data_IF_489658942015
#
_entry.id   IF_489658942015
#
_cell.length_a   1.000
_cell.length_b   1.000
_cell.length_c   1.000
_cell.angle_alpha   90.00
_cell.angle_beta   90.00
_cell.angle_gamma   90.00
#
_symmetry.space_group_name_H-M   'P 1'
#
loop_
_entity.id
_entity.type
_entity.pdbx_description
1 polymer ?
#
# COMPACT_ATOMS: atom_id res chain seq x y z
N UNK A 1 32.02 -38.26 -3.10
CA UNK A 1 31.95 -37.14 -3.49
C UNK A 1 30.67 -36.26 -3.44
N UNK A 2 29.49 -36.74 -2.41
CA UNK A 2 28.13 -36.32 -2.00
C UNK A 2 28.30 -35.35 -0.94
N UNK A 3 29.44 -35.51 0.03
CA UNK A 3 29.51 -34.24 1.30
C UNK A 3 29.33 -32.99 0.89
N UNK A 4 29.64 -32.39 -0.63
CA UNK A 4 29.54 -31.06 -0.71
C UNK A 4 28.18 -30.39 -1.03
N UNK A 5 27.51 -31.59 -1.59
CA UNK A 5 26.10 -31.16 -2.04
C UNK A 5 25.14 -31.34 -1.08
N UNK A 6 25.75 -32.04 0.11
CA UNK A 6 24.20 -31.27 1.41
C UNK A 6 24.88 -30.39 2.32
N UNK A 7 26.04 -30.11 2.09
CA UNK A 7 26.72 -28.89 3.00
C UNK A 7 26.44 -27.39 2.26
N UNK A 8 26.11 -27.43 0.58
CA UNK A 8 25.41 -26.34 0.42
C UNK A 8 23.77 -26.51 0.08
N UNK A 9 23.14 -27.73 0.45
CA UNK A 9 21.76 -27.33 0.42
C UNK A 9 21.20 -27.35 1.76
N UNK A 10 22.36 -27.68 2.92
CA UNK A 10 22.09 -26.93 4.18
C UNK A 10 21.78 -25.49 4.77
N UNK A 11 23.55 -24.83 3.94
CA UNK A 11 23.09 -23.38 3.86
C UNK A 11 22.05 -22.50 2.86
N UNK A 12 21.43 -23.27 2.23
CA UNK A 12 20.78 -22.61 0.84
C UNK A 12 19.35 -23.05 1.94
N UNK A 13 18.77 -24.21 2.59
CA UNK A 13 17.71 -23.61 3.42
C UNK A 13 17.93 -22.73 4.65
N UNK A 14 18.93 -22.67 5.39
CA UNK A 14 19.35 -21.76 6.18
C UNK A 14 18.93 -20.60 5.72
N UNK A 15 19.66 -19.64 4.82
CA UNK A 15 19.17 -18.91 4.36
C UNK A 15 18.13 -18.98 3.95
N UNK A 16 17.12 -19.05 3.11
CA UNK A 16 15.90 -19.32 2.95
C UNK A 16 14.82 -18.99 3.83
N UNK A 17 15.08 -19.72 4.93
CA UNK A 17 14.38 -19.91 6.35
C UNK A 17 14.53 -17.85 7.08
N UNK A 18 15.67 -17.57 6.93
CA UNK A 18 15.92 -15.84 7.25
C UNK A 18 14.98 -15.73 6.30
N UNK A 19 15.07 -15.69 4.96
CA UNK A 19 14.04 -14.43 3.75
C UNK A 19 12.67 -14.68 3.79
N UNK A 20 12.29 -16.22 4.57
CA UNK A 20 10.66 -15.55 5.07
C UNK A 20 10.24 -15.09 5.86
N UNK A 21 10.51 -14.67 6.87
CA UNK A 21 10.17 -13.66 7.84
C UNK A 21 9.99 -12.30 7.26
N UNK A 22 11.38 -12.06 6.87
CA UNK A 22 11.67 -10.87 6.07
C UNK A 22 10.60 -9.84 5.44
N UNK A 23 10.31 -11.08 4.33
CA UNK A 23 9.42 -10.58 2.83
C UNK A 23 8.22 -10.44 3.52
N UNK A 24 7.29 -10.88 4.46
CA UNK A 24 6.48 -11.03 5.16
C UNK A 24 6.12 -9.68 5.82
N UNK A 25 6.86 -9.20 6.72
CA UNK A 25 6.93 -8.09 7.34
C UNK A 25 7.24 -7.04 6.19
N UNK A 26 7.70 -6.96 4.98
CA UNK A 26 8.16 -5.56 4.40
C UNK A 26 6.48 -5.67 3.09
N UNK A 27 6.15 -6.92 3.23
CA UNK A 27 4.63 -6.84 2.72
C UNK A 27 3.34 -6.09 3.16
N UNK A 28 3.66 -6.38 4.72
CA UNK A 28 2.81 -5.79 5.62
C UNK A 28 3.39 -4.29 5.56
N UNK A 29 4.41 -4.04 6.09
CA UNK A 29 4.64 -2.29 5.81
C UNK A 29 4.23 -1.59 4.30
N UNK A 30 4.66 -2.08 3.44
CA UNK A 30 4.20 -2.08 1.97
C UNK A 30 2.42 -1.72 2.20
N UNK A 31 1.57 -2.52 2.16
CA UNK A 31 0.18 -2.94 2.84
C UNK A 31 -0.29 -1.34 3.57
N UNK A 32 0.52 -1.34 4.80
CA UNK A 32 0.14 -0.21 5.44
C UNK A 32 0.56 1.02 5.39
N UNK A 33 1.25 1.22 4.35
CA UNK A 33 1.66 2.96 3.56
C UNK A 33 0.55 2.68 2.42
N UNK A 34 1.03 2.03 1.62
CA UNK A 34 -0.10 1.92 0.48
C UNK A 34 -1.80 2.53 0.97
N UNK A 35 -2.09 1.71 2.38
CA UNK A 35 -3.70 2.29 2.92
C UNK A 35 -3.80 3.50 3.20
N UNK A 36 -2.63 4.32 4.05
CA UNK A 36 -2.73 5.22 5.16
C UNK A 36 -2.18 6.46 4.20
N UNK A 37 -1.06 6.52 3.66
CA UNK A 37 -1.01 7.53 2.78
C UNK A 37 -1.86 8.45 1.87
N UNK A 38 -2.34 7.50 0.92
CA UNK A 38 -3.43 8.08 0.26
C UNK A 38 -4.94 8.39 0.45
N UNK A 39 -5.06 8.04 2.14
CA UNK A 39 -6.10 8.60 2.73
C UNK A 39 -5.80 9.71 3.04
N UNK A 40 -4.62 10.19 4.01
CA UNK A 40 -4.16 11.51 4.28
C UNK A 40 -3.74 12.74 3.31
N UNK A 41 -3.08 11.87 2.12
CA UNK A 41 -3.35 13.05 1.17
C UNK A 41 -4.63 13.54 0.09
N UNK A 42 -5.68 12.28 0.25
CA UNK A 42 -7.00 12.81 0.17
C UNK A 42 -7.50 13.99 1.11
N UNK A 43 -7.25 13.67 2.71
CA UNK A 43 -7.52 14.87 3.50
C UNK A 43 -6.67 15.85 3.17
N UNK A 44 -5.77 15.82 2.89
CA UNK A 44 -4.88 16.76 2.73
C UNK A 44 -5.11 17.91 1.31
N UNK A 45 -5.67 17.38 0.21
CA UNK A 45 -6.34 18.13 -0.88
C UNK A 45 -7.79 18.53 -0.60
N UNK A 46 -8.34 17.98 0.07
CA UNK A 46 -10.06 18.37 0.39
C UNK A 46 -9.83 19.34 1.27
N UNK A 47 -8.80 19.28 2.04
CA UNK A 47 -8.72 21.39 3.34
C UNK A 47 -8.07 21.96 2.16
N UNK A 48 -7.37 21.68 1.55
CA UNK A 48 -6.46 22.70 0.49
C UNK A 48 -7.69 23.29 -0.36
N UNK A 49 -8.52 22.31 -1.00
CA UNK A 49 -9.51 22.70 -2.08
C UNK A 49 -10.29 23.21 -0.83
N UNK A 50 -10.83 23.54 0.06
CA UNK A 50 -11.51 24.09 0.35
C UNK A 50 -11.42 25.58 1.19
N UNK A 51 -9.70 25.70 1.82
CA UNK A 51 -9.08 26.99 2.13
C UNK A 51 -8.96 27.70 0.61
N UNK A 52 -8.56 27.51 -0.40
CA UNK A 52 -8.68 28.17 -1.71
C UNK A 52 -9.18 28.66 -2.49
N UNK A 53 -10.54 27.61 -2.18
CA UNK A 53 -11.82 27.40 -3.82
C UNK A 53 -12.56 28.75 -3.18
N UNK A 54 -12.31 29.64 -2.01
CA UNK A 54 -13.25 31.11 -1.78
C UNK A 54 -12.60 32.34 -2.38
N UNK A 55 -11.50 32.13 -3.21
CA UNK A 55 -10.19 32.94 -3.63
C UNK A 55 -10.93 33.42 -5.36
N UNK A 56 -11.23 32.00 -6.02
CA UNK A 56 -11.99 32.55 -7.40
C UNK A 56 -13.21 31.86 -7.49
N UNK A 57 -14.23 32.74 -8.14
CA UNK A 57 -15.39 32.07 -8.77
C UNK A 57 -16.38 32.18 -7.37
N UNK A 58 -17.56 32.81 -8.18
CA UNK A 58 -19.13 32.88 -8.05
C UNK A 58 -19.36 31.10 -7.51
N UNK A 59 -18.72 29.70 -7.79
CA UNK A 59 -18.96 28.57 -7.87
C UNK A 59 -19.09 28.12 -6.58
N UNK A 60 -20.15 27.74 -6.01
CA UNK A 60 -19.81 26.60 -4.21
C UNK A 60 -19.26 25.68 -4.81
N UNK A 61 -17.89 25.65 -4.52
CA UNK A 61 -17.42 24.20 -4.56
C UNK A 61 -17.99 23.36 -3.41
N UNK A 62 -18.70 22.18 -3.89
CA UNK A 62 -19.52 21.62 -2.94
C UNK A 62 -18.62 20.10 -2.47
N UNK A 63 -18.87 19.90 -0.94
CA UNK A 63 -18.18 18.68 -0.53
C UNK A 63 -18.29 17.41 -1.41
N UNK A 64 -19.44 17.58 -1.71
CA UNK A 64 -19.91 16.26 -3.03
C UNK A 64 -19.31 16.04 -3.52
N UNK A 65 -18.61 17.41 -4.69
CA UNK A 65 -18.05 16.97 -6.19
C UNK A 65 -16.65 16.42 -6.10
N UNK A 66 -15.89 16.29 -4.42
CA UNK A 66 -14.94 15.19 -3.92
C UNK A 66 -14.93 13.86 -3.80
N UNK A 67 -16.34 13.70 -3.93
CA UNK A 67 -16.76 12.20 -4.01
C UNK A 67 -17.29 11.65 -4.81
N UNK A 68 -16.45 12.24 -6.43
CA UNK A 68 -17.13 12.09 -7.34
C UNK A 68 -16.29 10.55 -7.59
N UNK A 69 -16.97 9.75 -8.41
CA UNK A 69 -17.38 8.45 -8.69
C UNK A 69 -15.80 7.92 -9.08
N UNK A 70 -15.31 9.29 -10.54
CA UNK A 70 -13.97 8.93 -11.20
C UNK A 70 -12.45 9.19 -9.79
N UNK A 71 -12.92 10.26 -8.98
CA UNK A 71 -11.78 10.22 -7.74
C UNK A 71 -12.16 8.96 -6.62
N UNK A 72 -12.73 8.46 -6.68
CA UNK A 72 -12.95 7.35 -6.11
C UNK A 72 -12.58 5.89 -6.77
N UNK A 73 -12.77 5.84 -7.63
CA UNK A 73 -12.06 4.95 -8.86
C UNK A 73 -10.25 4.94 -8.71
N UNK A 74 -9.93 5.99 -8.51
CA UNK A 74 -8.49 6.53 -8.76
C UNK A 74 -7.99 6.39 -7.68
N UNK A 75 -8.80 6.30 -6.24
CA UNK A 75 -8.07 6.87 -4.97
C UNK A 75 -8.23 5.17 -4.57
N UNK A 76 -9.29 4.39 -4.83
CA UNK A 76 -9.74 3.17 -4.95
C UNK A 76 -8.28 1.94 -5.29
N UNK A 77 -7.69 2.17 -6.13
CA UNK A 77 -6.21 1.80 -6.47
C UNK A 77 -5.64 1.53 -5.56
N UNK A 78 -4.61 2.30 -4.79
CA UNK A 78 -4.15 2.23 -3.28
C UNK A 78 -4.52 0.84 -2.61
N UNK A 79 -5.73 0.87 -2.58
CA UNK A 79 -6.64 -0.03 -1.21
C UNK A 79 -6.47 -1.30 -1.76
N UNK A 80 -6.81 -1.19 -3.27
CA UNK A 80 -7.11 -2.12 -3.85
C UNK A 80 -5.01 -3.05 -3.73
N UNK A 81 -4.51 -2.48 -4.17
CA UNK A 81 -2.86 -3.29 -3.82
C UNK A 81 -2.58 -3.56 -2.05
N UNK A 82 -2.94 -2.88 -1.20
CA UNK A 82 -3.05 -2.94 -0.06
C UNK A 82 -4.17 -4.00 0.34
N UNK A 83 -4.84 -4.17 -0.36
CA UNK A 83 -5.19 -5.79 0.40
C UNK A 83 -5.09 -7.18 -0.37
N UNK A 84 -4.47 -6.83 -1.79
CA UNK A 84 -3.56 -7.94 -2.15
C UNK A 84 -1.74 -8.36 -1.62
N UNK A 85 -1.67 -7.34 -1.17
CA UNK A 85 -0.14 -7.37 -0.83
C UNK A 85 -0.82 -8.48 0.96
N UNK A 86 -1.43 -7.62 1.53
CA UNK A 86 -2.03 -8.47 3.14
C UNK A 86 -2.37 -10.17 2.49
N UNK A 87 -3.05 -9.95 1.49
CA UNK A 87 -3.63 -11.25 1.12
C UNK A 87 -2.57 -12.28 0.94
N UNK A 88 -1.49 -11.76 -0.14
CA UNK A 88 0.00 -12.18 -0.25
C UNK A 88 0.74 -12.88 0.92
N UNK A 89 0.42 -11.64 1.85
CA UNK A 89 1.19 -11.90 3.30
C UNK A 89 1.13 -13.25 3.97
N UNK A 90 -0.39 -12.72 3.88
CA UNK A 90 -1.10 -13.92 4.67
C UNK A 90 -0.74 -15.58 4.53
N UNK A 91 -0.98 -15.25 3.21
CA UNK A 91 -0.71 -16.95 2.51
C UNK A 91 0.72 -17.47 2.42
N UNK A 92 1.40 -16.90 2.97
CA UNK A 92 2.70 -17.00 3.02
C UNK A 92 3.37 -18.32 4.32
N UNK A 93 3.76 -19.02 4.17
CA UNK A 93 4.05 -19.90 5.83
C UNK A 93 5.37 -19.25 6.32
#
# INVERSE_FOLDING_TARGET
MSSWGEVRRGLVRSAAHGYHPFMKILLYIVAAIAFVIPFFAWMYLVGLANAFGSVNATQTFSSADYFDLGFLAFAAVPWLISIVCVFFASRMP
#
